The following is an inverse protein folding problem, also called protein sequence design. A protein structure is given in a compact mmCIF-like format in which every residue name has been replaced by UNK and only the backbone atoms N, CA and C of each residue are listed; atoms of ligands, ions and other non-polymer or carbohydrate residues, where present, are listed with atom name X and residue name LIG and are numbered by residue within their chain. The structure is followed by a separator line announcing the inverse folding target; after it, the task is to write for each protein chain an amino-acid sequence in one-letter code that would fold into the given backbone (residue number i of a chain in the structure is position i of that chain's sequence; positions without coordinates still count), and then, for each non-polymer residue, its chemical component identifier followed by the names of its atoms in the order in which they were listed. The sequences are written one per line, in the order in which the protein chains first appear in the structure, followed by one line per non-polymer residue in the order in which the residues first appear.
data_IF_067600252857
#
_entry.id   IF_067600252857
#
_cell.length_a   1.000
_cell.length_b   1.000
_cell.length_c   1.000
_cell.angle_alpha   90.00
_cell.angle_beta   90.00
_cell.angle_gamma   90.00
#
_symmetry.space_group_name_H-M   'P 1'
#
loop_
_entity.id
_entity.type
_entity.pdbx_description
1 polymer ?
#
# COMPACT_ATOMS: atom_id res chain seq x y z
N UNK A 1 30.48 12.28 37.72
CA UNK A 1 30.26 11.51 36.19
C UNK A 1 30.12 12.34 34.71
N UNK A 2 30.93 12.00 34.57
CA UNK A 2 31.54 12.30 33.18
C UNK A 2 30.72 11.22 31.63
N UNK A 3 29.61 11.72 31.56
CA UNK A 3 29.34 11.36 30.38
C UNK A 3 29.72 11.36 28.94
N UNK A 4 30.47 10.15 29.07
CA UNK A 4 31.40 10.07 27.23
C UNK A 4 30.24 10.58 26.21
N UNK A 5 30.60 11.47 25.28
CA UNK A 5 29.10 11.60 24.38
C UNK A 5 29.65 10.37 23.37
N UNK A 6 28.21 10.11 22.87
CA UNK A 6 28.59 8.66 22.03
C UNK A 6 28.28 9.34 20.40
N UNK A 7 30.04 8.61 19.93
CA UNK A 7 30.31 8.88 18.41
C UNK A 7 28.86 9.22 17.74
N UNK A 8 28.76 9.75 16.63
CA UNK A 8 27.66 10.64 16.08
C UNK A 8 27.40 9.62 15.20
N UNK A 9 28.16 8.88 14.56
CA UNK A 9 27.82 7.23 13.72
C UNK A 9 27.17 6.55 14.48
N UNK A 10 27.45 6.26 15.63
CA UNK A 10 26.70 5.42 16.44
C UNK A 10 24.89 6.04 16.88
N UNK A 11 25.19 7.30 16.73
CA UNK A 11 23.64 8.17 17.52
C UNK A 11 22.92 8.18 16.27
N UNK A 12 23.19 8.20 15.20
CA UNK A 12 22.85 8.03 13.23
C UNK A 12 22.49 6.54 13.21
N UNK A 13 23.20 5.35 13.63
CA UNK A 13 22.61 3.94 13.45
C UNK A 13 21.49 4.01 14.39
N UNK A 14 21.23 4.51 15.72
CA UNK A 14 20.25 4.43 17.17
C UNK A 14 19.06 4.95 16.20
N UNK A 15 19.33 6.16 15.63
CA UNK A 15 18.28 6.98 15.12
C UNK A 15 17.30 6.15 14.05
N UNK A 16 18.54 5.75 13.16
CA UNK A 16 17.58 4.77 11.83
C UNK A 16 16.93 3.58 12.63
N UNK A 17 17.86 3.18 13.45
CA UNK A 17 16.65 1.85 14.00
C UNK A 17 15.46 2.07 14.43
N UNK A 18 15.16 3.61 15.57
CA UNK A 18 14.18 3.42 16.09
C UNK A 18 13.38 3.99 15.12
N UNK A 19 13.83 4.80 14.07
CA UNK A 19 12.70 4.94 12.85
C UNK A 19 12.22 4.02 12.13
N UNK A 20 13.10 2.81 11.75
CA UNK A 20 12.63 1.83 11.24
C UNK A 20 11.70 0.90 12.38
N UNK A 21 11.87 0.99 13.55
CA UNK A 21 10.76 0.55 14.33
C UNK A 21 9.45 0.75 14.28
N UNK A 22 9.38 2.40 14.43
CA UNK A 22 8.40 2.87 14.63
C UNK A 22 7.46 2.67 13.35
N UNK A 23 8.43 2.84 11.92
CA UNK A 23 7.87 3.00 10.89
C UNK A 23 6.92 1.45 10.43
N UNK A 24 7.54 0.49 11.36
CA UNK A 24 7.45 -0.86 11.07
C UNK A 24 5.77 -1.14 12.04
N UNK A 25 5.92 -0.36 13.17
CA UNK A 25 5.04 -0.21 13.98
C UNK A 25 3.38 0.44 13.27
N UNK A 26 3.51 1.84 12.81
CA UNK A 26 2.90 2.07 12.08
C UNK A 26 2.45 2.17 10.73
N UNK A 27 3.19 1.00 9.81
CA UNK A 27 2.31 0.41 8.67
C UNK A 27 1.65 -0.71 9.52
N UNK A 28 2.27 -1.66 10.36
CA UNK A 28 0.92 -2.32 11.19
C UNK A 28 -0.32 -1.83 11.58
N UNK A 29 -0.05 -0.51 12.29
CA UNK A 29 -1.68 0.06 12.25
C UNK A 29 -2.42 0.25 11.44
N UNK A 30 -1.38 0.93 10.19
CA UNK A 30 -2.37 1.36 8.89
C UNK A 30 -2.80 0.05 8.29
N UNK A 31 -2.34 -0.89 7.96
CA UNK A 31 -2.91 -2.36 7.93
C UNK A 31 -3.91 -2.94 8.52
N UNK A 32 -4.12 -2.78 9.57
CA UNK A 32 -5.39 -2.76 10.66
C UNK A 32 -6.19 -1.72 10.34
N UNK A 33 -5.85 -0.69 10.23
CA UNK A 33 -6.61 0.20 9.80
C UNK A 33 -7.65 0.15 8.48
N UNK A 34 -6.85 -0.37 7.63
CA UNK A 34 -7.62 -0.70 6.27
C UNK A 34 -8.28 -1.87 6.22
N UNK A 35 -8.18 -2.88 7.55
CA UNK A 35 -8.68 -3.81 7.55
C UNK A 35 -9.99 -3.94 8.41
N UNK A 36 -9.88 -2.28 9.06
CA UNK A 36 -11.02 -2.06 10.27
C UNK A 36 -12.35 -1.50 8.56
N UNK A 37 -11.51 -0.63 7.31
CA UNK A 37 -12.39 -0.07 6.72
C UNK A 37 -13.45 -1.64 5.65
N UNK A 38 -12.80 -2.54 5.79
CA UNK A 38 -13.53 -3.34 5.35
C UNK A 38 -15.17 -4.25 5.98
N UNK A 39 -14.61 -3.52 7.43
CA UNK A 39 -15.92 -4.15 8.09
C UNK A 39 -16.85 -3.20 9.18
N UNK A 40 -16.18 -1.77 8.73
CA UNK A 40 -17.27 -0.80 9.02
C UNK A 40 -18.66 -0.54 8.84
N UNK A 41 -19.36 -0.46 9.14
CA UNK A 41 -20.81 -0.43 9.17
C UNK A 41 -21.46 0.60 8.81
N UNK A 42 -20.79 2.03 8.99
CA UNK A 42 -21.24 3.08 9.54
C UNK A 42 -20.19 4.11 8.44
N UNK A 43 -20.70 5.30 7.72
CA UNK A 43 -20.51 5.89 7.24
C UNK A 43 -19.14 7.04 7.97
N UNK A 44 -19.58 7.33 9.04
CA UNK A 44 -18.72 7.84 10.32
C UNK A 44 -17.92 7.18 10.83
N UNK A 45 -17.77 5.75 11.03
CA UNK A 45 -16.58 4.76 11.44
C UNK A 45 -15.37 5.22 9.97
N UNK A 46 -15.95 5.01 9.00
CA UNK A 46 -15.40 4.70 7.59
C UNK A 46 -14.39 6.71 6.98
N UNK A 47 -15.70 7.52 7.99
CA UNK A 47 -14.49 8.87 7.74
C UNK A 47 -13.69 8.74 8.74
N UNK A 48 -13.76 8.49 10.19
CA UNK A 48 -12.67 8.26 11.12
C UNK A 48 -11.42 7.36 10.86
N UNK A 49 -11.73 6.44 10.12
CA UNK A 49 -10.78 5.30 9.74
C UNK A 49 -10.39 5.80 8.78
N UNK A 50 -10.60 6.13 7.46
CA UNK A 50 -9.98 7.04 6.57
C UNK A 50 -9.02 8.24 6.64
N UNK A 51 -9.05 8.95 7.67
CA UNK A 51 -8.60 10.32 8.35
C UNK A 51 -7.78 9.90 9.45
N UNK A 52 -7.38 8.43 10.02
CA UNK A 52 -6.22 8.14 10.78
C UNK A 52 -5.50 7.00 9.66
N UNK A 53 -6.15 6.66 9.21
CA UNK A 53 -5.15 6.26 8.04
C UNK A 53 -3.90 7.29 6.84
N UNK A 54 -5.29 8.21 6.74
CA UNK A 54 -4.58 9.62 5.91
C UNK A 54 -3.05 10.21 6.68
N UNK A 55 -3.59 9.93 8.56
CA UNK A 55 -2.20 10.53 9.29
C UNK A 55 -1.28 9.45 9.69
N UNK A 56 -1.38 8.36 9.57
CA UNK A 56 -0.59 7.21 9.43
C UNK A 56 0.12 7.47 8.38
N UNK A 57 -0.55 7.73 6.96
CA UNK A 57 0.40 7.62 5.89
C UNK A 57 1.17 8.51 5.91
N UNK A 58 1.17 10.00 6.72
CA UNK A 58 1.79 11.30 6.33
C UNK A 58 2.96 11.25 7.62
N UNK A 59 2.52 10.40 8.57
CA UNK A 59 3.37 9.96 9.52
C UNK A 59 4.62 8.70 8.99
N UNK A 60 4.47 8.36 8.30
CA UNK A 60 5.18 7.57 7.41
C UNK A 60 6.16 8.04 6.43
N UNK A 61 5.28 9.01 5.96
CA UNK A 61 6.10 9.83 4.70
C UNK A 61 7.60 10.04 5.90
N UNK A 62 6.74 11.22 6.79
CA UNK A 62 8.07 11.82 7.36
C UNK A 62 9.16 10.71 8.38
N UNK A 63 9.02 9.82 8.37
CA UNK A 63 9.88 8.77 9.13
C UNK A 63 10.73 8.06 7.67
N UNK A 64 9.98 7.86 6.60
CA UNK A 64 10.77 7.00 5.89
C UNK A 64 12.12 7.56 5.24
N UNK A 65 12.37 8.94 4.74
CA UNK A 65 13.67 9.03 5.04
C UNK A 65 14.77 8.93 5.77
N UNK A 66 14.57 8.97 7.50
CA UNK A 66 15.11 8.72 8.20
C UNK A 66 15.06 6.94 8.63
N UNK A 67 14.21 6.12 8.39
CA UNK A 67 14.47 5.32 8.52
C UNK A 67 15.45 4.29 7.37
N UNK A 68 14.99 4.80 5.68
CA UNK A 68 16.11 4.07 4.53
C UNK A 68 16.80 4.81 3.90
N UNK A 69 16.76 6.16 4.26
CA UNK A 69 17.76 7.11 3.26
C UNK A 69 16.55 7.81 2.39
N UNK A 70 17.09 8.15 1.30
CA UNK A 70 16.55 9.08 0.45
C UNK A 70 16.67 7.53 -0.85
N UNK A 71 14.96 6.57 -0.78
CA UNK A 71 14.93 5.89 -1.92
C UNK A 71 13.62 6.47 -2.65
N UNK A 72 13.38 6.02 -3.81
CA UNK A 72 12.74 6.57 -4.80
C UNK A 72 11.66 5.53 -5.32
N UNK A 73 10.32 5.86 -5.47
CA UNK A 73 9.69 4.89 -6.37
C UNK A 73 9.94 4.49 -7.39
N UNK A 74 9.25 3.59 -8.04
CA UNK A 74 9.38 2.90 -9.59
C UNK A 74 9.16 4.05 -10.56
N UNK A 75 8.57 5.63 -10.42
CA UNK A 75 8.71 6.41 -10.96
C UNK A 75 9.71 7.59 -11.06
N UNK A 76 10.73 7.26 -10.06
CA UNK A 76 11.67 8.19 -9.44
C UNK A 76 11.23 9.18 -8.83
N UNK A 77 10.02 8.85 -8.47
CA UNK A 77 10.13 10.41 -7.03
C UNK A 77 10.51 9.63 -5.89
N UNK A 78 10.39 10.86 -4.81
CA UNK A 78 10.90 9.95 -3.31
C UNK A 78 9.82 9.39 -2.69
N UNK A 79 10.24 7.83 -1.93
CA UNK A 79 8.83 7.31 -1.95
C UNK A 79 7.89 8.27 -0.43
N UNK A 80 8.99 9.39 0.38
CA UNK A 80 8.38 10.21 0.99
C UNK A 80 7.10 10.96 0.27
N UNK A 81 7.05 11.95 -0.63
CA UNK A 81 6.50 12.15 -1.26
C UNK A 81 5.11 11.59 -1.87
N UNK A 82 5.24 10.34 -2.48
CA UNK A 82 4.22 9.30 -2.32
C UNK A 82 3.61 8.99 -1.28
N UNK A 83 4.06 8.41 -0.63
CA UNK A 83 3.53 8.73 0.83
C UNK A 83 2.43 9.77 1.44
N UNK A 84 2.99 10.81 0.88
CA UNK A 84 2.56 12.28 1.16
C UNK A 84 1.43 12.36 0.41
N UNK A 85 1.28 12.45 -0.85
CA UNK A 85 0.36 12.20 -1.73
C UNK A 85 -1.07 10.95 -1.54
N UNK A 86 -0.37 10.06 -1.30
CA UNK A 86 -1.17 9.03 -0.75
C UNK A 86 -2.39 9.43 0.72
N UNK A 87 -1.47 10.09 1.39
CA UNK A 87 -2.31 10.84 2.42
C UNK A 87 -3.35 11.62 2.23
N UNK A 88 -3.03 12.77 1.00
CA UNK A 88 -4.02 13.88 0.45
C UNK A 88 -5.00 12.71 0.09
N UNK A 89 -4.73 11.78 -0.85
CA UNK A 89 -6.22 10.95 -1.37
C UNK A 89 -6.96 10.69 -0.66
N UNK A 90 -6.40 9.66 0.39
CA UNK A 90 -7.34 9.01 1.57
C UNK A 90 -8.31 10.46 2.14
N UNK A 91 -8.07 11.43 2.39
CA UNK A 91 -8.53 13.19 2.92
C UNK A 91 -9.31 13.23 2.07
N UNK A 92 -9.03 13.23 0.87
CA UNK A 92 -9.97 13.37 -0.36
C UNK A 92 -11.21 12.23 -0.61
N UNK A 93 -10.97 11.19 -0.24
CA UNK A 93 -11.52 10.36 -0.08
C UNK A 93 -12.94 10.38 1.45
N UNK A 94 -12.11 10.86 2.10
CA UNK A 94 -12.64 11.11 3.77
C UNK A 94 -13.93 12.24 3.53
N UNK A 95 -13.14 13.86 2.42
CA UNK A 95 -14.15 14.35 2.52
C UNK A 95 -14.96 14.44 1.09
N UNK A 96 -15.08 13.51 0.18
CA UNK A 96 -16.56 12.84 -0.04
C UNK A 96 -17.48 12.10 0.21
N UNK A 97 -16.60 11.17 1.65
CA UNK A 97 -17.71 10.35 2.78
C UNK A 97 -18.41 11.67 3.13
N UNK A 98 -17.74 12.69 3.91
CA UNK A 98 -18.49 13.67 4.31
C UNK A 98 -19.59 14.26 4.20
N UNK A 99 -19.26 14.32 2.43
CA UNK A 99 -19.72 15.05 1.49
C UNK A 99 -21.71 14.00 1.44
N UNK A 100 -21.14 13.11 1.41
CA UNK A 100 -22.48 12.09 1.16
C UNK A 100 -23.08 11.76 2.61
N UNK A 101 -22.73 12.00 3.76
CA UNK A 101 -23.42 12.28 4.77
C UNK A 101 -23.88 13.50 4.89
N UNK A 102 -23.76 14.64 4.66
CA UNK A 102 -24.18 15.86 4.95
C UNK A 102 -23.65 16.76 5.74
N UNK A 103 -21.77 16.11 5.94
CA UNK A 103 -20.89 17.24 7.18
C UNK A 103 -20.46 17.94 6.40
N UNK A 104 -20.52 18.29 5.45
CA UNK A 104 -20.04 19.24 4.47
C UNK A 104 -20.54 19.44 3.15
N UNK A 105 -20.74 20.82 2.54
CA UNK A 105 -21.05 21.14 1.44
C UNK A 105 -20.20 21.04 0.59
N UNK A 106 -20.07 20.20 -0.74
CA UNK A 106 -18.62 19.72 -1.57
C UNK A 106 -20.00 20.71 -3.09
N UNK A 107 -18.60 21.76 -3.19
CA UNK A 107 -19.22 22.76 -4.38
C UNK A 107 -19.28 21.91 -6.03
N UNK A 108 -20.39 22.54 -6.09
CA UNK A 108 -20.66 22.10 -7.28
C UNK A 108 -19.56 22.45 -8.22
N UNK A 109 -19.49 21.37 -9.07
CA UNK A 109 -18.02 21.46 -10.36
C UNK A 109 -19.11 22.20 -11.14
N UNK A 110 -18.91 23.64 -11.33
CA UNK A 110 -19.01 25.02 -12.31
C UNK A 110 -17.57 25.19 -12.79
N UNK A 111 -16.55 24.15 -12.70
CA UNK A 111 -15.35 24.44 -13.55
C UNK A 111 -15.19 24.70 -14.86
N UNK A 112 -14.41 26.11 -14.83
CA UNK A 112 -14.76 26.30 -16.24
C UNK A 112 -13.79 25.41 -17.95
N UNK A 113 -14.27 25.29 -18.97
CA UNK A 113 -13.60 24.06 -19.58
C UNK A 113 -12.13 24.80 -19.95
N UNK A 114 -11.63 23.43 -20.17
CA UNK A 114 -10.37 24.18 -19.85
C UNK A 114 -9.09 23.43 -18.94
N UNK A 115 -9.09 23.21 -17.43
CA UNK A 115 -8.72 23.05 -16.66
C UNK A 115 -7.74 21.77 -16.68
N UNK A 116 -6.29 21.81 -16.49
CA UNK A 116 -5.98 20.25 -16.79
C UNK A 116 -6.17 18.72 -16.45
N UNK A 117 -6.92 18.67 -14.74
CA UNK A 117 -7.74 18.06 -14.19
C UNK A 117 -9.23 17.58 -14.33
N UNK A 118 -10.01 18.70 -15.37
CA UNK A 118 -11.31 18.83 -15.29
C UNK A 118 -11.88 16.99 -15.36
N UNK A 119 -11.15 16.34 -15.86
CA UNK A 119 -12.09 14.76 -15.38
C UNK A 119 -12.05 14.08 -14.51
N UNK A 120 -10.31 14.59 -13.41
CA UNK A 120 -10.45 13.95 -11.93
C UNK A 120 -11.40 14.92 -11.49
N UNK A 121 -11.78 16.42 -11.40
CA UNK A 121 -12.40 16.81 -10.45
C UNK A 121 -13.50 16.60 -10.48
N UNK A 122 -14.11 16.22 -12.09
CA UNK A 122 -15.56 15.61 -12.10
C UNK A 122 -16.05 14.35 -11.50
N UNK A 123 -15.06 13.40 -11.20
CA UNK A 123 -14.71 12.34 -10.86
C UNK A 123 -14.95 12.54 -9.39
N UNK A 124 -14.31 13.30 -8.43
CA UNK A 124 -14.26 13.57 -7.03
C UNK A 124 -15.82 14.30 -6.72
N UNK A 125 -16.33 14.80 -7.67
CA UNK A 125 -17.57 15.37 -7.22
C UNK A 125 -18.65 14.56 -7.25
N UNK A 126 -18.50 13.38 -8.59
CA UNK A 126 -19.69 12.36 -8.66
C UNK A 126 -19.01 11.47 -7.67
N UNK A 127 -18.24 11.21 -6.79
CA UNK A 127 -17.79 10.41 -5.84
C UNK A 127 -18.51 11.10 -4.41
N UNK A 128 -18.47 12.33 -4.25
CA UNK A 128 -18.82 12.81 -3.16
C UNK A 128 -20.48 12.68 -3.15
N UNK A 129 -21.32 12.23 -4.44
CA UNK A 129 -22.70 12.48 -4.01
C UNK A 129 -23.19 11.21 -4.49
N UNK A 130 -22.41 9.72 -4.51
CA UNK A 130 -22.33 9.01 -4.87
C UNK A 130 -22.35 8.02 -3.02
N UNK A 131 -23.58 7.21 -2.89
CA UNK A 131 -23.71 6.49 -1.71
C UNK A 131 -23.39 4.91 -2.02
N UNK A 132 -23.83 4.75 -2.99
CA UNK A 132 -23.61 3.12 -3.47
C UNK A 132 -22.35 2.89 -3.48
N UNK A 133 -22.30 1.65 -2.61
CA UNK A 133 -20.34 1.13 -2.43
C UNK A 133 -19.91 0.81 -3.87
N UNK A 134 -21.06 0.22 -4.30
CA UNK A 134 -20.64 -0.86 -6.05
C UNK A 134 -20.25 0.65 -7.34
N UNK A 135 -21.02 1.88 -7.40
CA UNK A 135 -20.37 2.55 -7.79
C UNK A 135 -19.47 3.18 -7.62
N UNK A 136 -19.16 3.71 -6.26
CA UNK A 136 -17.92 4.01 -5.81
C UNK A 136 -16.84 3.25 -6.05
N UNK A 137 -16.76 2.34 -5.64
CA UNK A 137 -15.99 1.61 -6.60
C UNK A 137 -14.97 1.44 -7.86
N UNK A 138 -16.02 1.61 -8.52
CA UNK A 138 -15.85 2.32 -10.14
C UNK A 138 -15.26 3.43 -10.37
N UNK A 139 -15.89 4.65 -9.46
CA UNK A 139 -15.18 5.63 -9.74
C UNK A 139 -13.60 5.86 -9.13
N UNK A 140 -13.44 5.12 -7.56
CA UNK A 140 -12.42 5.36 -7.02
C UNK A 140 -11.41 4.72 -8.40
N UNK A 141 -11.65 3.09 -9.07
CA UNK A 141 -10.46 3.14 -9.98
C UNK A 141 -10.32 4.01 -10.99
N UNK A 142 -11.57 4.33 -11.52
CA UNK A 142 -11.17 5.52 -12.90
C UNK A 142 -10.19 6.74 -12.28
N UNK A 143 -10.59 6.95 -10.77
CA UNK A 143 -9.76 8.26 -9.91
C UNK A 143 -8.55 7.96 -9.89
N UNK A 144 -8.02 6.56 -9.75
CA UNK A 144 -6.99 5.70 -9.46
C UNK A 144 -5.82 6.07 -10.96
N UNK A 145 -6.55 5.64 -11.44
CA UNK A 145 -6.20 5.76 -13.39
C UNK A 145 -5.73 7.16 -14.01
N UNK A 146 -6.50 8.49 -13.40
CA UNK A 146 -6.41 9.62 -13.87
C UNK A 146 -4.96 10.26 -12.71
N UNK A 147 -5.59 9.81 -11.12
CA UNK A 147 -4.26 10.29 -10.13
C UNK A 147 -2.90 9.63 -10.38
N UNK A 148 -2.54 8.10 -11.20
CA UNK A 148 -1.86 7.95 -11.44
C UNK A 148 -0.85 8.56 -12.62
N UNK A 149 -1.48 8.99 -13.59
CA UNK A 149 -0.52 10.41 -14.85
C UNK A 149 -0.16 11.30 -14.00
N UNK A 150 -0.22 11.97 -12.86
CA UNK A 150 0.36 13.23 -12.46
C UNK A 150 0.77 13.19 -11.03
N UNK A 151 0.29 11.93 -10.07
CA UNK A 151 0.84 11.38 -8.78
C UNK A 151 1.21 10.46 -8.81
N UNK A 152 1.55 9.62 -10.02
CA UNK A 152 2.49 8.46 -10.22
C UNK A 152 1.60 7.36 -9.58
N UNK A 153 1.81 6.45 -10.12
CA UNK A 153 1.37 4.55 -9.66
C UNK A 153 1.22 4.42 -8.26
N UNK A 154 2.36 4.65 -8.03
CA UNK A 154 2.32 4.45 -6.33
C UNK A 154 1.45 4.93 -5.29
N UNK A 155 1.53 6.52 -5.87
CA UNK A 155 0.77 7.37 -5.33
C UNK A 155 -0.74 6.44 -5.29
N UNK A 156 -1.14 6.46 -6.56
CA UNK A 156 -2.53 6.13 -7.11
C UNK A 156 -2.91 4.94 -6.43
N UNK A 157 -2.03 3.71 -5.88
CA UNK A 157 -2.41 2.73 -5.29
C UNK A 157 -3.55 2.33 -4.16
N UNK A 158 -3.36 3.85 -3.12
CA UNK A 158 -4.69 3.86 -2.20
C UNK A 158 -6.03 3.38 -2.73
N UNK A 159 -6.32 4.55 -3.89
CA UNK A 159 -7.67 4.68 -4.38
C UNK A 159 -7.89 3.25 -4.86
N UNK A 160 -7.35 2.30 -5.30
CA UNK A 160 -7.48 1.03 -5.95
C UNK A 160 -7.48 -0.21 -4.23
N UNK A 161 -6.75 0.24 -3.33
CA UNK A 161 -7.10 -0.15 -1.82
C UNK A 161 -8.83 -0.06 -1.67
N UNK A 162 -8.87 1.30 -1.47
CA UNK A 162 -10.07 1.72 -1.49
C UNK A 162 -10.79 1.11 -2.04
N UNK A 163 -11.27 0.94 -3.58
CA UNK A 163 -12.17 0.66 -4.84
C UNK A 163 -12.73 -0.74 -4.04
N UNK A 164 -10.91 -1.49 -3.59
CA UNK A 164 -11.52 -3.20 -3.47
C UNK A 164 -12.27 -2.96 -1.91
N UNK A 165 -12.20 -2.29 -0.73
CA UNK A 165 -13.05 -2.14 -0.22
C UNK A 165 -14.74 -1.84 -0.10
N UNK A 166 -14.92 -0.77 -0.99
CA UNK A 166 -16.29 -0.32 -1.39
C UNK A 166 -16.81 -1.16 -2.42
N UNK A 167 -15.90 -2.40 -3.44
CA UNK A 167 -16.66 -3.50 -3.90
C UNK A 167 -17.14 -4.47 -2.84
N UNK A 168 -15.88 -4.62 -1.67
CA UNK A 168 -16.41 -5.54 -0.44
C UNK A 168 -17.50 -5.49 0.26
N UNK A 169 -17.81 -4.06 0.45
CA UNK A 169 -19.28 -3.43 0.87
C UNK A 169 -20.21 -3.37 0.08
N UNK A 170 -20.21 -3.62 -1.56
CA UNK A 170 -21.09 -3.73 -2.09
C UNK A 170 -21.57 -5.37 -1.86
N UNK A 171 -20.47 -6.16 -1.84
CA UNK A 171 -21.48 -7.40 -1.64
C UNK A 171 -22.17 -7.86 -0.10
N UNK A 172 -22.20 -6.50 0.59
CA UNK A 172 -23.22 -7.04 1.72
C UNK A 172 -22.33 -7.58 3.07
N UNK A 173 -20.82 -8.28 2.69
CA UNK A 173 -20.45 -9.33 3.66
C UNK A 173 -19.64 -8.45 4.88
N UNK A 174 -19.72 -8.42 5.83
CA UNK A 174 -18.82 -8.07 7.07
C UNK A 174 -17.81 -9.11 7.47
N UNK A 175 -17.61 -10.17 6.60
CA UNK A 175 -16.32 -10.79 6.64
C UNK A 175 -14.94 -10.65 5.96
N UNK A 176 -14.35 -10.19 6.79
CA UNK A 176 -12.83 -9.31 6.28
C UNK A 176 -12.49 -10.06 4.91
N UNK A 177 -12.26 -9.37 3.86
CA UNK A 177 -11.70 -9.97 2.24
C UNK A 177 -10.32 -10.53 2.97
N UNK A 178 -9.94 -11.64 2.45
CA UNK A 178 -8.58 -12.72 2.63
C UNK A 178 -7.90 -12.02 1.82
N UNK A 179 -6.87 -10.65 2.25
CA UNK A 179 -5.76 -9.83 2.13
C UNK A 179 -4.52 -11.20 1.63
N UNK A 180 -4.09 -11.41 0.42
CA UNK A 180 -2.80 -11.95 0.43
C UNK A 180 -2.02 -10.73 1.20
N UNK A 181 -1.66 -10.18 2.28
CA UNK A 181 -0.84 -9.60 3.44
C UNK A 181 0.16 -10.36 3.27
N UNK A 182 1.15 -10.04 3.04
CA UNK A 182 2.66 -10.89 3.20
C UNK A 182 2.26 -12.27 3.30
N UNK A 183 1.44 -13.18 3.31
CA UNK A 183 1.56 -14.42 2.87
C UNK A 183 2.31 -14.83 1.65
N UNK A 184 2.21 -14.16 0.20
CA UNK A 184 3.20 -15.21 -0.76
C UNK A 184 4.57 -14.37 -0.51
N UNK A 185 5.62 -13.99 0.50
CA UNK A 185 6.47 -13.78 0.53
C UNK A 185 7.42 -14.83 1.78
N UNK A 186 6.05 -14.93 3.02
CA UNK A 186 6.41 -15.95 4.17
C UNK A 186 6.02 -17.36 3.87
N UNK A 187 4.88 -17.71 2.84
CA UNK A 187 5.12 -18.83 2.07
C UNK A 187 5.91 -19.22 1.42
N UNK A 188 6.55 -18.35 0.48
CA UNK A 188 7.69 -18.94 -0.34
C UNK A 188 8.66 -18.54 0.26
N UNK A 189 9.19 -17.98 1.63
CA UNK A 189 10.49 -18.31 2.41
C UNK A 189 10.18 -19.70 3.37
N UNK A 190 8.98 -19.96 3.77
CA UNK A 190 8.57 -21.02 4.51
C UNK A 190 9.03 -22.44 3.48
N UNK A 191 8.18 -22.18 1.90
CA UNK A 191 8.65 -23.60 1.43
C UNK A 191 10.07 -23.54 0.56
N UNK A 192 10.59 -22.87 0.29
CA UNK A 192 11.81 -22.79 0.56
C UNK A 192 12.76 -23.52 1.61
N UNK A 193 12.30 -23.08 2.73
CA UNK A 193 13.25 -23.36 4.12
C UNK A 193 12.91 -25.03 3.86
N UNK A 194 11.27 -25.36 3.49
CA UNK A 194 10.83 -27.06 4.02
C UNK A 194 11.60 -27.73 2.70
N UNK A 195 12.03 -26.96 1.91
CA UNK A 195 12.55 -27.66 0.41
C UNK A 195 14.12 -27.69 1.02
N UNK A 196 15.10 -26.99 1.73
CA UNK A 196 16.12 -26.98 2.19
C UNK A 196 16.17 -28.29 3.50
N UNK A 197 15.18 -28.00 4.09
CA UNK A 197 15.27 -29.12 5.20
C UNK A 197 14.49 -30.91 4.55
N UNK A 198 14.02 -30.78 3.33
CA UNK A 198 14.24 -31.88 2.77
C UNK A 198 15.12 -32.28 2.16
N UNK A 199 16.14 -31.68 1.43
CA UNK A 199 17.73 -31.99 0.71
C UNK A 199 18.50 -32.65 1.84
N UNK A 200 18.29 -32.28 3.17
CA UNK A 200 19.00 -32.31 3.89
C UNK A 200 18.97 -33.82 4.47
N UNK A 201 17.64 -34.55 4.16
CA UNK A 201 16.93 -35.79 5.04
C UNK A 201 17.03 -37.07 3.80
N UNK A 202 17.23 -36.53 2.36
CA UNK A 202 16.98 -37.27 1.66
C UNK A 202 18.67 -38.42 1.45
N UNK A 203 18.19 -39.92 1.87
CA UNK A 203 19.05 -40.91 2.29
C UNK A 203 19.75 -41.23 0.36
N UNK A 204 20.74 -41.16 0.41
CA UNK A 204 21.50 -41.48 -0.68
C UNK A 204 22.05 -40.67 -1.91
N UNK A 205 21.71 -39.62 -1.44
CA UNK A 205 22.55 -38.09 -1.62
C UNK A 205 24.06 -37.94 -1.15
N UNK A 206 24.68 -37.79 -2.08
CA UNK A 206 26.03 -37.70 -1.61
C UNK A 206 26.57 -35.85 -1.51
N UNK A 207 27.56 -35.77 -0.67
CA UNK A 207 27.88 -34.19 -0.40
C UNK A 207 27.89 -33.30 -1.55
N UNK A 208 28.38 -33.73 -3.06
CA UNK A 208 27.88 -33.03 -4.09
C UNK A 208 26.60 -33.17 -4.60
N UNK A 209 26.03 -34.00 -4.66
CA UNK A 209 24.09 -33.98 -5.27
C UNK A 209 23.50 -32.90 -4.25
N UNK A 210 23.97 -33.13 -2.80
CA UNK A 210 22.99 -32.11 -1.96
C UNK A 210 23.12 -30.52 -2.39
N UNK A 211 24.75 -30.35 -2.89
CA UNK A 211 25.22 -28.48 -3.35
C UNK A 211 24.31 -28.55 -4.80
N UNK A 212 24.44 -29.67 -5.19
CA UNK A 212 23.33 -28.73 -6.65
C UNK A 212 22.18 -29.01 -6.32
N UNK A 213 21.46 -29.44 -5.84
CA UNK A 213 20.15 -29.71 -5.78
C UNK A 213 19.47 -28.12 -4.70
N UNK A 214 20.60 -27.78 -3.81
CA UNK A 214 20.62 -26.66 -3.02
C UNK A 214 20.28 -25.75 -4.07
N UNK A 215 21.44 -25.26 -4.65
CA UNK A 215 21.28 -24.50 -5.64
C UNK A 215 20.38 -24.61 -6.61
N UNK A 216 20.40 -25.65 -7.08
CA UNK A 216 18.81 -25.69 -8.54
C UNK A 216 17.39 -25.17 -7.48
N UNK A 217 17.19 -25.29 -6.16
CA UNK A 217 15.81 -24.65 -5.53
C UNK A 217 16.02 -23.46 -5.38
N UNK A 218 17.49 -22.42 -5.17
CA UNK A 218 17.74 -21.21 -4.33
C UNK A 218 17.23 -20.38 -6.07
N UNK A 219 18.09 -21.69 -6.99
CA UNK A 219 17.89 -20.99 -8.82
C UNK A 219 16.41 -20.40 -9.12
N UNK A 220 15.25 -21.81 -8.62
CA UNK A 220 14.30 -22.10 -9.22
C UNK A 220 13.42 -20.53 -8.41
N UNK A 221 13.49 -20.94 -7.17
CA UNK A 221 13.13 -19.60 -6.03
C UNK A 221 13.33 -18.43 -6.65
N UNK A 222 14.28 -17.76 -7.08
CA UNK A 222 14.72 -16.75 -7.55
C UNK A 222 13.72 -16.40 -8.84
N UNK A 223 14.31 -17.74 -9.40
CA UNK A 223 13.51 -17.21 -11.32
C UNK A 223 11.93 -17.13 -10.89
N UNK A 224 11.38 -18.05 -9.85
CA UNK A 224 9.75 -17.94 -9.41
C UNK A 224 9.27 -16.48 -9.18
N UNK A 225 10.12 -15.61 -8.26
CA UNK A 225 10.07 -14.66 -7.58
C UNK A 225 10.33 -13.65 -8.33
N UNK A 226 11.21 -13.46 -9.59
CA UNK A 226 11.81 -12.51 -10.28
C UNK A 226 10.61 -12.95 -11.67
N UNK A 227 9.72 -14.22 -11.84
CA UNK A 227 8.56 -13.81 -12.66
C UNK A 227 6.90 -13.37 -12.45
N UNK A 228 6.93 -13.58 -10.72
CA UNK A 228 6.38 -13.60 -10.24
C UNK A 228 6.37 -11.57 -10.34
N UNK A 229 7.51 -10.86 -10.19
CA UNK A 229 7.35 -9.62 -10.09
C UNK A 229 7.41 -8.94 -12.02
N UNK A 230 7.89 -9.99 -12.47
CA UNK A 230 7.58 -9.17 -13.99
C UNK A 230 6.12 -9.88 -14.75
N UNK A 231 5.55 -10.74 -13.88
CA UNK A 231 3.97 -10.97 -14.26
C UNK A 231 3.50 -9.81 -14.00
N UNK A 232 3.87 -8.94 -12.44
CA UNK A 232 3.22 -8.25 -11.68
C UNK A 232 3.24 -7.23 -12.75
N UNK A 233 4.69 -6.75 -12.94
CA UNK A 233 4.85 -5.41 -13.88
C UNK A 233 4.43 -5.62 -15.79
N UNK A 234 4.30 -6.54 -15.70
CA UNK A 234 3.46 -6.83 -17.47
C UNK A 234 2.13 -6.59 -16.99
N UNK A 235 1.65 -7.44 -16.66
CA UNK A 235 -0.06 -6.97 -16.63
C UNK A 235 -0.84 -5.64 -16.47
N UNK A 236 0.33 -4.67 -15.75
CA UNK A 236 -0.18 -3.27 -16.18
C UNK A 236 0.58 -2.78 -17.42
N UNK A 237 1.29 -3.52 -17.68
CA UNK A 237 1.47 -2.72 -19.12
C UNK A 237 0.24 -3.78 -20.30
N UNK A 238 -0.27 -4.51 -20.26
CA UNK A 238 -1.21 -4.96 -21.30
C UNK A 238 -2.71 -4.32 -20.72
N UNK A 239 -2.91 -3.35 -20.09
CA UNK A 239 -4.76 -2.68 -19.73
C UNK A 239 -4.00 -1.14 -20.21
N UNK A 240 -3.19 -1.00 -21.03
CA UNK A 240 -2.43 0.93 -21.69
C UNK A 240 -3.60 0.06 -23.07
#
# INVERSE_FOLDING_TARGET
MVSTPIPAVLQARLERRSARRRYAEWSTTLNETFDHLYVAEGRDESVALLDLAANLTERLAELHTAAWGREDDAGGRSMAESLTSQAALLRQVAATERAVIGTITWPDCTTPLGCEHTAELRLWTVLAHTSAPGKRAVYLNRLRALAAEHLGERASEVLAVLAEVEEHRATGTTRRAARPQNMLPRVLIGAVLALIALVAIVPGLDGLGRVVLLVAVLAAAYVALCVYVGVRGRSQEVGR
#
